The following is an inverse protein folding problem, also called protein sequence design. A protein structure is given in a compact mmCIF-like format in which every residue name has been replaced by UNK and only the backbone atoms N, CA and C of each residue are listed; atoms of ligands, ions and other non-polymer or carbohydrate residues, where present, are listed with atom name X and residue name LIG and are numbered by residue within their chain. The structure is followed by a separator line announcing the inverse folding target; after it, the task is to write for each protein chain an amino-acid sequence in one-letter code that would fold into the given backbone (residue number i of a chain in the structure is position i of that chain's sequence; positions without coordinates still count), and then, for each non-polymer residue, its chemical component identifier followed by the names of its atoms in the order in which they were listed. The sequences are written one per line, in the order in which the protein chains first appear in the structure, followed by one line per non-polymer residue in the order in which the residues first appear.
data_IF_606441833534
#
_entry.id   IF_606441833534
#
_cell.length_a   1.000
_cell.length_b   1.000
_cell.length_c   1.000
_cell.angle_alpha   90.00
_cell.angle_beta   90.00
_cell.angle_gamma   90.00
#
_symmetry.space_group_name_H-M   'P 1'
#
loop_
_entity.id
_entity.type
_entity.pdbx_description
1 polymer ?
2 non-polymer ?
3 water ?
#
# COMPACT_ATOMS: atom_id res chain seq x y z
N UNK A 1 -17.42 -12.01 5.24
CA UNK A 1 -16.22 -11.99 4.41
C UNK A 1 -15.59 -13.38 4.40
N UNK A 2 -14.86 -13.70 3.33
CA UNK A 2 -14.42 -15.08 3.14
C UNK A 2 -13.17 -15.41 3.94
N UNK A 3 -12.88 -16.71 3.99
CA UNK A 3 -11.77 -17.19 4.80
C UNK A 3 -10.43 -16.95 4.12
N UNK A 4 -10.43 -16.86 2.80
CA UNK A 4 -9.26 -16.46 2.04
C UNK A 4 -9.60 -15.29 1.12
N UNK A 5 -8.70 -14.31 1.07
CA UNK A 5 -8.75 -13.22 0.11
C UNK A 5 -7.37 -13.12 -0.52
N UNK A 6 -7.33 -12.91 -1.83
CA UNK A 6 -6.05 -12.73 -2.52
C UNK A 6 -6.37 -11.90 -3.75
N UNK A 7 -6.17 -10.58 -3.64
CA UNK A 7 -6.52 -9.69 -4.75
C UNK A 7 -5.67 -9.95 -5.99
N UNK A 8 -4.54 -10.65 -5.86
CA UNK A 8 -3.76 -11.05 -7.02
C UNK A 8 -4.54 -12.00 -7.92
N UNK A 9 -5.32 -12.90 -7.32
CA UNK A 9 -6.08 -13.86 -8.10
C UNK A 9 -7.23 -13.19 -8.82
N UNK A 10 -7.70 -12.06 -8.32
CA UNK A 10 -8.76 -11.30 -8.96
C UNK A 10 -8.21 -10.27 -9.94
N UNK A 11 -6.91 -10.34 -10.26
CA UNK A 11 -6.32 -9.45 -11.26
C UNK A 11 -6.33 -8.00 -10.87
N UNK A 12 -6.21 -7.71 -9.58
CA UNK A 12 -6.32 -6.36 -9.02
C UNK A 12 -4.99 -5.86 -8.47
N UNK A 13 -3.90 -6.57 -8.74
CA UNK A 13 -2.59 -6.24 -8.21
C UNK A 13 -1.60 -6.23 -9.38
N UNK A 14 -0.86 -5.13 -9.50
CA UNK A 14 0.15 -4.99 -10.53
C UNK A 14 1.45 -5.65 -10.06
N UNK A 15 2.45 -5.77 -10.92
CA UNK A 15 3.71 -6.37 -10.49
C UNK A 15 4.31 -5.66 -9.29
N UNK A 16 5.07 -6.42 -8.52
CA UNK A 16 5.76 -5.89 -7.35
C UNK A 16 6.79 -4.85 -7.77
N UNK A 17 6.88 -3.75 -7.03
CA UNK A 17 7.80 -2.69 -7.36
C UNK A 17 8.96 -2.65 -6.36
N UNK A 18 9.99 -1.89 -6.71
CA UNK A 18 11.14 -1.66 -5.84
C UNK A 18 11.34 -0.16 -5.65
N UNK A 19 11.16 0.34 -4.42
CA UNK A 19 11.34 1.76 -4.15
C UNK A 19 12.80 2.22 -4.10
N UNK A 20 13.75 1.31 -3.97
CA UNK A 20 15.15 1.77 -3.88
C UNK A 20 15.45 2.40 -2.52
N UNK A 21 16.49 3.25 -2.53
CA UNK A 21 16.95 3.88 -1.29
C UNK A 21 16.03 4.99 -0.81
N UNK A 22 15.19 5.52 -1.69
CA UNK A 22 14.29 6.61 -1.36
C UNK A 22 13.23 6.16 -0.36
N UNK A 23 12.97 7.00 0.63
CA UNK A 23 11.92 6.70 1.60
C UNK A 23 10.55 7.02 1.03
N UNK A 24 10.19 6.34 -0.07
CA UNK A 24 8.97 6.60 -0.81
C UNK A 24 7.92 5.51 -0.61
N UNK A 25 8.01 4.76 0.49
CA UNK A 25 7.11 3.64 0.66
C UNK A 25 5.67 4.10 0.81
N UNK A 26 5.44 5.25 1.44
CA UNK A 26 4.09 5.75 1.64
C UNK A 26 3.38 5.92 0.30
N UNK A 27 4.13 6.33 -0.72
CA UNK A 27 3.58 6.48 -2.05
C UNK A 27 3.37 5.15 -2.75
N UNK A 28 4.28 4.20 -2.59
CA UNK A 28 4.08 2.89 -3.20
C UNK A 28 2.85 2.21 -2.62
N UNK A 29 2.72 2.23 -1.29
CA UNK A 29 1.54 1.67 -0.63
C UNK A 29 0.25 2.31 -1.16
N UNK A 30 0.21 3.66 -1.18
CA UNK A 30 -0.98 4.33 -1.68
C UNK A 30 -1.30 3.93 -3.11
N UNK A 31 -0.28 3.89 -3.96
CA UNK A 31 -0.51 3.55 -5.36
C UNK A 31 -1.07 2.14 -5.47
N UNK A 32 -0.58 1.21 -4.65
CA UNK A 32 -1.14 -0.14 -4.69
C UNK A 32 -2.63 -0.10 -4.45
N UNK A 33 -3.07 0.69 -3.48
CA UNK A 33 -4.51 0.72 -3.18
C UNK A 33 -5.29 1.37 -4.31
N UNK A 34 -4.69 2.33 -5.01
CA UNK A 34 -5.39 2.95 -6.13
C UNK A 34 -5.51 1.97 -7.29
N UNK A 35 -4.41 1.30 -7.65
CA UNK A 35 -4.46 0.29 -8.70
C UNK A 35 -5.55 -0.74 -8.41
N UNK A 36 -5.65 -1.16 -7.15
CA UNK A 36 -6.64 -2.15 -6.80
C UNK A 36 -8.06 -1.64 -6.91
N UNK A 37 -8.35 -0.47 -6.33
CA UNK A 37 -9.73 -0.03 -6.37
C UNK A 37 -10.14 0.35 -7.78
N UNK A 38 -9.22 0.82 -8.61
CA UNK A 38 -9.59 1.13 -9.99
C UNK A 38 -9.92 -0.16 -10.73
N UNK A 39 -9.17 -1.24 -10.48
CA UNK A 39 -9.52 -2.52 -11.08
C UNK A 39 -10.87 -3.01 -10.60
N UNK A 40 -11.12 -2.91 -9.29
CA UNK A 40 -12.38 -3.35 -8.73
C UNK A 40 -13.58 -2.60 -9.33
N UNK A 41 -13.45 -1.28 -9.50
CA UNK A 41 -14.59 -0.49 -9.97
C UNK A 41 -14.74 -0.49 -11.49
N UNK A 42 -13.65 -0.61 -12.25
CA UNK A 42 -13.73 -0.45 -13.69
C UNK A 42 -13.39 -1.71 -14.48
N UNK A 43 -12.78 -2.72 -13.86
CA UNK A 43 -12.43 -3.90 -14.60
C UNK A 43 -11.06 -3.87 -15.26
N UNK A 44 -10.35 -2.74 -15.20
CA UNK A 44 -9.06 -2.57 -15.86
C UNK A 44 -7.97 -2.48 -14.79
N UNK A 45 -6.90 -3.24 -14.97
CA UNK A 45 -5.73 -3.13 -14.12
C UNK A 45 -4.71 -2.21 -14.77
N UNK A 46 -4.43 -1.10 -14.11
CA UNK A 46 -3.43 -0.15 -14.58
C UNK A 46 -2.41 0.11 -13.50
N UNK A 47 -1.27 0.59 -13.95
CA UNK A 47 -0.24 1.05 -13.04
C UNK A 47 -0.31 2.57 -12.96
N UNK A 48 -0.23 3.10 -11.74
CA UNK A 48 -0.30 4.54 -11.50
C UNK A 48 1.01 5.02 -10.89
N UNK A 49 1.15 6.34 -10.80
CA UNK A 49 2.45 6.97 -10.56
C UNK A 49 2.74 7.15 -9.07
N UNK A 50 3.67 6.36 -8.54
CA UNK A 50 4.24 6.67 -7.24
C UNK A 50 5.02 7.99 -7.27
N UNK A 51 5.71 8.24 -8.38
CA UNK A 51 6.53 9.43 -8.51
C UNK A 51 5.68 10.70 -8.39
N UNK A 52 4.47 10.66 -8.97
CA UNK A 52 3.59 11.81 -8.89
C UNK A 52 3.27 12.15 -7.45
N UNK A 53 3.00 11.14 -6.63
CA UNK A 53 2.72 11.41 -5.23
C UNK A 53 3.96 11.95 -4.52
N UNK A 54 5.14 11.39 -4.80
CA UNK A 54 6.36 11.92 -4.21
C UNK A 54 6.53 13.41 -4.52
N UNK A 55 6.31 13.79 -5.77
CA UNK A 55 6.56 15.16 -6.18
C UNK A 55 5.46 16.09 -5.70
N UNK A 56 4.22 15.62 -5.70
CA UNK A 56 3.08 16.53 -5.62
C UNK A 56 2.38 16.54 -4.27
N UNK A 57 2.61 15.54 -3.41
CA UNK A 57 1.97 15.55 -2.11
C UNK A 57 2.73 16.52 -1.22
N UNK A 58 2.20 17.74 -1.10
CA UNK A 58 2.84 18.82 -0.36
C UNK A 58 2.82 18.60 1.14
N UNK A 59 2.21 17.52 1.60
CA UNK A 59 2.14 17.26 3.02
C UNK A 59 3.04 16.11 3.43
N UNK A 60 3.53 15.32 2.46
CA UNK A 60 4.58 14.34 2.67
C UNK A 60 5.93 15.02 2.41
N UNK A 61 7.02 14.26 2.54
CA UNK A 61 8.34 14.87 2.50
C UNK A 61 9.23 14.25 1.43
N UNK A 62 8.64 13.86 0.31
CA UNK A 62 9.42 13.27 -0.76
C UNK A 62 10.09 12.00 -0.28
N UNK A 63 11.39 11.90 -0.53
CA UNK A 63 12.16 10.74 -0.10
C UNK A 63 12.48 10.74 1.38
N UNK A 64 12.08 11.74 2.14
CA UNK A 64 12.29 11.70 3.57
C UNK A 64 11.10 11.13 4.31
N UNK A 65 10.17 10.53 3.60
CA UNK A 65 9.02 9.87 4.21
C UNK A 65 7.74 10.65 3.97
N UNK A 66 6.64 10.06 4.44
CA UNK A 66 5.36 10.64 4.14
C UNK A 66 4.21 9.81 4.66
N UNK A 67 3.02 10.17 4.20
CA UNK A 67 1.78 9.68 4.77
C UNK A 67 0.92 9.06 3.68
N UNK A 68 0.66 7.76 3.76
CA UNK A 68 -0.28 7.16 2.81
C UNK A 68 -1.62 7.88 2.78
N UNK A 69 -2.08 8.37 3.93
CA UNK A 69 -3.36 9.07 3.96
C UNK A 69 -3.30 10.36 3.15
N UNK A 70 -2.17 11.08 3.22
CA UNK A 70 -2.04 12.32 2.46
C UNK A 70 -2.01 12.06 0.96
N UNK A 71 -1.31 10.99 0.55
CA UNK A 71 -1.25 10.64 -0.87
C UNK A 71 -2.61 10.20 -1.39
N UNK A 72 -3.37 9.45 -0.59
CA UNK A 72 -4.69 9.06 -1.08
C UNK A 72 -5.63 10.25 -1.13
N UNK A 73 -5.48 11.18 -0.17
CA UNK A 73 -6.21 12.44 -0.24
C UNK A 73 -5.90 13.18 -1.53
N UNK A 74 -4.64 13.18 -1.93
CA UNK A 74 -4.22 13.86 -3.15
C UNK A 74 -4.84 13.22 -4.38
N UNK A 75 -4.88 11.89 -4.42
CA UNK A 75 -5.47 11.20 -5.56
C UNK A 75 -6.97 11.44 -5.61
N UNK A 76 -7.59 11.62 -4.43
CA UNK A 76 -9.02 11.90 -4.48
C UNK A 76 -9.29 13.33 -4.89
N UNK A 77 -8.42 14.27 -4.51
CA UNK A 77 -8.68 15.68 -4.80
C UNK A 77 -8.32 16.02 -6.25
N UNK A 78 -7.09 15.71 -6.67
CA UNK A 78 -6.72 15.93 -8.06
C UNK A 78 -6.86 14.67 -8.89
N UNK A 79 -6.00 13.70 -8.67
CA UNK A 79 -6.01 12.49 -9.48
C UNK A 79 -4.60 11.95 -9.56
N UNK A 80 -4.40 11.01 -10.48
CA UNK A 80 -3.09 10.40 -10.64
C UNK A 80 -2.92 9.99 -12.08
N UNK A 81 -1.68 10.06 -12.55
CA UNK A 81 -1.33 9.67 -13.91
C UNK A 81 -0.89 8.21 -13.97
N UNK A 82 -0.94 7.66 -15.18
CA UNK A 82 -0.38 6.32 -15.40
C UNK A 82 1.11 6.33 -15.09
N UNK A 83 1.60 5.16 -14.67
CA UNK A 83 3.02 5.06 -14.34
C UNK A 83 3.88 5.37 -15.56
N UNK A 84 3.58 4.78 -16.71
CA UNK A 84 4.35 5.06 -17.91
C UNK A 84 4.36 6.54 -18.26
N UNK A 85 3.34 7.28 -17.80
CA UNK A 85 3.27 8.72 -18.06
C UNK A 85 4.15 9.51 -17.10
N UNK A 86 4.34 9.00 -15.89
CA UNK A 86 5.00 9.72 -14.79
C UNK A 86 5.81 8.66 -14.06
N UNK A 87 6.88 8.16 -14.67
CA UNK A 87 7.58 6.98 -14.13
C UNK A 87 8.38 7.26 -12.87
N UNK A 88 8.74 6.18 -12.19
CA UNK A 88 9.39 6.31 -10.90
C UNK A 88 10.87 6.60 -11.13
N UNK A 89 11.34 7.63 -10.44
CA UNK A 89 12.68 8.13 -10.63
C UNK A 89 13.55 7.98 -9.39
N UNK A 90 12.96 7.64 -8.24
CA UNK A 90 13.73 7.38 -7.06
C UNK A 90 14.29 8.62 -6.42
N UNK A 91 13.78 9.78 -6.80
CA UNK A 91 14.21 11.05 -6.25
C UNK A 91 13.04 12.00 -6.33
N UNK A 92 12.90 12.85 -5.31
CA UNK A 92 11.83 13.83 -5.38
C UNK A 92 12.26 14.96 -6.32
N UNK A 93 11.35 15.35 -7.20
CA UNK A 93 11.58 16.45 -8.11
C UNK A 93 10.39 17.38 -7.95
N UNK A 94 10.36 18.46 -8.72
CA UNK A 94 9.21 19.34 -8.68
C UNK A 94 7.96 18.60 -9.18
N UNK A 95 6.80 19.00 -8.67
CA UNK A 95 5.54 18.46 -9.13
C UNK A 95 5.25 18.79 -10.59
N UNK A 96 5.09 17.74 -11.38
CA UNK A 96 4.90 17.81 -12.83
C UNK A 96 3.52 17.29 -13.23
N UNK A 97 2.57 17.27 -12.29
CA UNK A 97 1.25 16.70 -12.54
C UNK A 97 0.48 17.49 -13.59
N UNK A 98 0.68 18.80 -13.65
CA UNK A 98 -0.03 19.61 -14.62
C UNK A 98 0.56 19.44 -16.01
N UNK A 99 1.88 19.39 -16.12
CA UNK A 99 2.55 19.32 -17.41
C UNK A 99 2.37 18.00 -18.10
N UNK A 100 1.69 17.05 -17.48
CA UNK A 100 1.56 15.72 -18.05
C UNK A 100 0.15 15.43 -18.50
N UNK A 101 -0.65 16.47 -18.71
CA UNK A 101 -1.97 16.26 -19.26
C UNK A 101 -2.94 15.84 -18.19
N UNK A 102 -4.15 15.47 -18.62
CA UNK A 102 -5.19 15.11 -17.64
C UNK A 102 -4.77 13.91 -16.83
N UNK A 103 -5.27 13.83 -15.60
CA UNK A 103 -4.96 12.70 -14.74
C UNK A 103 -5.62 11.45 -15.29
N UNK A 104 -4.94 10.31 -15.14
CA UNK A 104 -5.45 9.06 -15.69
C UNK A 104 -6.63 8.52 -14.89
N UNK A 105 -6.62 8.72 -13.57
CA UNK A 105 -7.65 8.23 -12.67
C UNK A 105 -7.80 9.20 -11.52
N UNK A 106 -8.95 9.17 -10.88
CA UNK A 106 -9.24 9.99 -9.71
C UNK A 106 -10.17 9.21 -8.79
N UNK A 107 -9.98 9.36 -7.47
CA UNK A 107 -10.85 8.69 -6.52
C UNK A 107 -11.77 9.74 -5.89
N UNK A 108 -12.63 9.30 -4.99
CA UNK A 108 -13.66 10.15 -4.42
C UNK A 108 -13.45 10.41 -2.94
N UNK A 109 -12.46 9.78 -2.32
CA UNK A 109 -12.15 10.07 -0.94
C UNK A 109 -11.20 9.03 -0.39
N UNK A 110 -11.03 9.07 0.93
CA UNK A 110 -10.11 8.18 1.62
C UNK A 110 -10.72 7.85 2.99
N UNK A 111 -10.73 6.56 3.36
CA UNK A 111 -11.19 6.12 4.66
C UNK A 111 -10.03 5.59 5.50
N UNK A 112 -10.19 5.65 6.82
CA UNK A 112 -9.31 4.95 7.75
C UNK A 112 -10.03 3.74 8.35
N UNK A 113 -9.34 2.60 8.42
CA UNK A 113 -9.80 1.46 9.19
C UNK A 113 -9.67 1.77 10.68
N UNK A 114 -10.60 1.27 11.49
CA UNK A 114 -10.51 1.41 12.94
C UNK A 114 -9.18 0.83 13.41
N UNK A 115 -8.30 1.61 14.03
CA UNK A 115 -6.98 1.08 14.39
C UNK A 115 -7.06 0.05 15.49
N UNK A 116 -6.03 -0.79 15.56
CA UNK A 116 -5.86 -1.76 16.63
C UNK A 116 -7.04 -2.73 16.67
N UNK A 117 -7.51 -3.11 15.49
CA UNK A 117 -8.73 -3.92 15.34
C UNK A 117 -8.51 -4.82 14.14
N UNK A 118 -8.21 -6.09 14.41
CA UNK A 118 -7.88 -7.02 13.35
C UNK A 118 -9.06 -7.22 12.41
N UNK A 119 -10.25 -7.46 12.97
CA UNK A 119 -11.41 -7.73 12.13
C UNK A 119 -11.78 -6.58 11.22
N UNK A 120 -11.61 -5.34 11.69
CA UNK A 120 -11.92 -4.19 10.84
C UNK A 120 -11.00 -4.17 9.63
N UNK A 121 -9.73 -4.52 9.83
CA UNK A 121 -8.79 -4.57 8.71
C UNK A 121 -9.14 -5.72 7.78
N UNK A 122 -9.50 -6.88 8.34
CA UNK A 122 -9.90 -7.98 7.47
C UNK A 122 -11.12 -7.58 6.62
N UNK A 123 -12.09 -6.87 7.22
CA UNK A 123 -13.24 -6.40 6.45
C UNK A 123 -12.79 -5.50 5.31
N UNK A 124 -11.92 -4.53 5.62
CA UNK A 124 -11.46 -3.60 4.59
C UNK A 124 -10.73 -4.33 3.47
N UNK A 125 -9.88 -5.29 3.80
CA UNK A 125 -9.16 -6.06 2.78
C UNK A 125 -10.11 -6.92 1.98
N UNK A 126 -11.16 -7.45 2.61
CA UNK A 126 -12.15 -8.20 1.85
C UNK A 126 -12.81 -7.32 0.82
N UNK A 127 -12.90 -6.02 1.11
CA UNK A 127 -13.44 -5.09 0.12
C UNK A 127 -12.42 -4.68 -0.94
N UNK A 128 -11.12 -4.63 -0.60
CA UNK A 128 -10.14 -4.00 -1.49
C UNK A 128 -8.75 -4.02 -0.85
N UNK A 129 -7.68 -3.83 -1.63
CA UNK A 129 -6.36 -3.63 -1.02
C UNK A 129 -6.32 -2.40 -0.14
N UNK A 130 -5.56 -2.50 0.95
CA UNK A 130 -5.55 -1.48 2.00
C UNK A 130 -4.11 -1.03 2.22
N UNK A 131 -3.93 0.25 2.44
CA UNK A 131 -2.60 0.75 2.82
C UNK A 131 -2.42 0.50 4.31
N UNK A 132 -1.33 -0.15 4.68
CA UNK A 132 -1.07 -0.45 6.09
C UNK A 132 0.37 -0.08 6.43
N UNK A 133 0.66 0.01 7.73
CA UNK A 133 2.00 0.31 8.18
C UNK A 133 2.45 -0.81 9.10
N UNK A 134 3.75 -0.92 9.22
CA UNK A 134 4.35 -1.95 10.06
C UNK A 134 5.77 -1.52 10.40
N UNK A 135 6.36 -2.26 11.33
CA UNK A 135 7.75 -2.13 11.71
C UNK A 135 8.61 -2.98 10.78
N UNK A 136 9.40 -2.33 9.93
CA UNK A 136 10.27 -3.07 9.04
C UNK A 136 11.73 -2.98 9.45
N UNK A 137 12.06 -2.27 10.54
CA UNK A 137 13.47 -2.05 10.86
C UNK A 137 14.15 -3.31 11.37
N UNK A 138 13.40 -4.24 11.97
CA UNK A 138 14.01 -5.42 12.52
C UNK A 138 14.60 -6.30 11.44
N UNK A 139 15.80 -6.80 11.70
CA UNK A 139 16.50 -7.65 10.74
C UNK A 139 15.72 -8.93 10.44
N UNK A 140 14.86 -9.38 11.36
CA UNK A 140 14.04 -10.53 11.06
C UNK A 140 13.10 -10.23 9.90
N UNK A 141 12.50 -9.03 9.91
CA UNK A 141 11.68 -8.59 8.79
C UNK A 141 12.50 -8.29 7.55
N UNK A 142 13.63 -7.60 7.73
CA UNK A 142 14.45 -7.22 6.60
C UNK A 142 14.91 -8.46 5.84
N UNK A 143 15.22 -9.52 6.57
CA UNK A 143 15.78 -10.74 6.00
C UNK A 143 14.73 -11.80 5.67
N UNK A 144 13.44 -11.47 5.82
CA UNK A 144 12.36 -12.44 5.60
C UNK A 144 12.48 -13.05 4.21
N UNK A 145 12.39 -14.37 4.13
CA UNK A 145 12.46 -15.06 2.85
C UNK A 145 11.16 -15.72 2.43
N UNK A 146 10.32 -16.10 3.37
CA UNK A 146 9.08 -16.75 3.02
C UNK A 146 8.49 -17.39 4.25
N UNK A 147 7.26 -17.83 4.08
CA UNK A 147 6.51 -18.42 5.18
C UNK A 147 5.66 -17.36 5.83
N UNK A 148 4.91 -17.79 6.84
CA UNK A 148 4.09 -16.87 7.60
C UNK A 148 4.94 -16.24 8.68
N UNK A 149 5.21 -14.95 8.54
CA UNK A 149 6.11 -14.23 9.42
C UNK A 149 5.42 -13.93 10.75
N UNK A 150 6.06 -14.31 11.85
CA UNK A 150 5.52 -14.08 13.18
C UNK A 150 6.33 -13.07 13.97
N UNK A 151 7.36 -12.49 13.37
CA UNK A 151 8.36 -11.70 14.04
C UNK A 151 9.64 -12.49 14.24
N UNK A 152 10.49 -12.08 15.20
CA UNK A 152 10.31 -10.99 16.16
C UNK A 152 10.15 -9.61 15.54
N UNK A 153 9.34 -8.76 16.15
CA UNK A 153 9.23 -7.36 15.76
C UNK A 153 8.49 -6.63 16.88
N UNK A 154 8.75 -5.33 16.99
CA UNK A 154 7.99 -4.49 17.90
C UNK A 154 6.84 -3.80 17.20
N UNK A 155 6.31 -2.78 17.86
CA UNK A 155 5.20 -2.00 17.33
C UNK A 155 5.64 -0.63 16.82
N UNK A 156 6.94 -0.46 16.54
CA UNK A 156 7.49 0.82 16.13
C UNK A 156 7.38 0.92 14.61
N UNK A 157 6.19 1.29 14.13
CA UNK A 157 5.94 1.24 12.70
C UNK A 157 6.74 2.34 12.00
N UNK A 158 7.24 2.00 10.84
CA UNK A 158 8.16 2.87 10.12
C UNK A 158 8.07 2.61 8.62
N UNK A 159 7.12 1.80 8.17
CA UNK A 159 7.14 1.32 6.79
C UNK A 159 5.72 1.07 6.32
N UNK A 160 5.36 1.71 5.21
CA UNK A 160 4.04 1.57 4.63
C UNK A 160 4.09 0.54 3.51
N UNK A 161 3.12 -0.36 3.51
CA UNK A 161 3.03 -1.46 2.57
C UNK A 161 1.57 -1.61 2.23
N UNK A 162 1.20 -2.68 1.52
CA UNK A 162 -0.20 -2.81 1.16
C UNK A 162 -0.71 -4.21 1.45
N UNK A 163 -1.86 -4.31 2.09
CA UNK A 163 -2.50 -5.59 2.33
C UNK A 163 -3.38 -5.90 1.14
N UNK A 164 -3.12 -7.04 0.51
CA UNK A 164 -3.82 -7.44 -0.70
C UNK A 164 -4.54 -8.77 -0.53
N UNK A 165 -4.58 -9.30 0.68
CA UNK A 165 -5.31 -10.53 0.93
C UNK A 165 -5.10 -10.97 2.35
N UNK A 166 -5.64 -12.14 2.67
CA UNK A 166 -5.46 -12.69 4.01
C UNK A 166 -5.89 -14.15 3.98
N UNK A 167 -5.56 -14.84 5.07
CA UNK A 167 -6.02 -16.18 5.29
C UNK A 167 -6.33 -16.34 6.76
N UNK A 168 -6.65 -17.57 7.17
CA UNK A 168 -7.02 -17.77 8.58
C UNK A 168 -5.98 -17.25 9.56
N UNK A 169 -4.70 -17.54 9.31
CA UNK A 169 -3.65 -17.20 10.25
C UNK A 169 -2.80 -16.02 9.82
N UNK A 170 -3.01 -15.47 8.63
CA UNK A 170 -2.09 -14.46 8.12
C UNK A 170 -2.84 -13.34 7.41
N UNK A 171 -2.11 -12.26 7.19
CA UNK A 171 -2.49 -11.18 6.30
C UNK A 171 -1.41 -11.11 5.22
N UNK A 172 -1.84 -10.96 3.98
CA UNK A 172 -0.97 -11.00 2.83
C UNK A 172 -0.57 -9.58 2.44
N UNK A 173 0.73 -9.32 2.40
CA UNK A 173 1.29 -7.98 2.27
C UNK A 173 2.14 -7.90 1.02
N UNK A 174 1.86 -6.91 0.19
CA UNK A 174 2.68 -6.51 -0.94
C UNK A 174 3.68 -5.48 -0.45
N UNK A 175 4.95 -5.83 -0.48
CA UNK A 175 6.01 -4.90 -0.13
C UNK A 175 6.53 -4.21 -1.40
N UNK A 176 7.32 -3.17 -1.21
CA UNK A 176 7.85 -2.38 -2.33
C UNK A 176 9.37 -2.49 -2.35
N UNK A 177 9.87 -3.70 -2.14
CA UNK A 177 11.30 -3.96 -2.12
C UNK A 177 11.74 -4.86 -3.29
N UNK A 178 10.97 -4.92 -4.36
CA UNK A 178 11.34 -5.73 -5.50
C UNK A 178 10.85 -7.15 -5.37
N UNK A 179 10.94 -7.89 -6.47
CA UNK A 179 10.45 -9.27 -6.52
C UNK A 179 11.39 -10.27 -5.86
N UNK A 180 12.60 -9.88 -5.50
CA UNK A 180 13.53 -10.79 -4.86
C UNK A 180 13.41 -10.89 -3.35
N UNK A 181 12.62 -10.04 -2.72
CA UNK A 181 12.43 -10.07 -1.28
C UNK A 181 11.23 -10.93 -0.90
N UNK A 182 11.37 -11.73 0.15
CA UNK A 182 10.20 -12.43 0.64
C UNK A 182 9.69 -13.43 -0.38
N UNK A 183 8.37 -13.55 -0.45
CA UNK A 183 7.70 -14.48 -1.34
C UNK A 183 7.37 -13.76 -2.65
N UNK A 184 8.38 -13.66 -3.51
CA UNK A 184 8.28 -12.94 -4.78
C UNK A 184 7.81 -11.50 -4.56
N UNK A 185 8.25 -10.90 -3.46
CA UNK A 185 7.92 -9.53 -3.18
C UNK A 185 6.84 -9.38 -2.14
N UNK A 186 6.25 -10.48 -1.70
CA UNK A 186 5.17 -10.47 -0.73
C UNK A 186 5.66 -11.01 0.61
N UNK A 187 4.91 -10.69 1.66
CA UNK A 187 5.10 -11.31 2.96
C UNK A 187 3.75 -11.71 3.53
N UNK A 188 3.69 -12.87 4.13
CA UNK A 188 2.52 -13.25 4.90
C UNK A 188 2.83 -13.08 6.37
N UNK A 189 2.08 -12.22 7.04
CA UNK A 189 2.32 -11.89 8.44
C UNK A 189 1.23 -12.54 9.26
N UNK A 190 1.62 -13.27 10.29
CA UNK A 190 0.67 -13.98 11.12
C UNK A 190 -0.38 -13.01 11.66
N UNK A 191 -1.65 -13.46 11.72
CA UNK A 191 -2.69 -12.70 12.39
C UNK A 191 -3.35 -13.62 13.41
N UNK A 192 -4.23 -13.05 14.23
CA UNK A 192 -4.94 -13.83 15.20
C UNK A 192 -4.19 -14.12 16.48
N UNK A 193 -3.14 -13.35 16.78
CA UNK A 193 -2.34 -13.58 17.98
C UNK A 193 -2.95 -12.93 19.21
N UNK A 194 -3.95 -12.08 19.03
CA UNK A 194 -4.60 -11.39 20.12
C UNK A 194 -3.89 -10.15 20.58
N UNK A 195 -2.77 -9.81 19.96
CA UNK A 195 -2.09 -8.56 20.27
C UNK A 195 -2.73 -7.46 19.43
N UNK A 196 -3.36 -6.49 20.10
CA UNK A 196 -4.19 -5.52 19.40
C UNK A 196 -3.41 -4.71 18.37
N UNK A 197 -2.10 -4.53 18.61
CA UNK A 197 -1.29 -3.80 17.66
C UNK A 197 -1.13 -4.52 16.33
N UNK A 198 -1.28 -5.84 16.31
CA UNK A 198 -0.88 -6.63 15.17
C UNK A 198 0.60 -6.95 15.21
N UNK A 199 0.97 -8.07 14.58
CA UNK A 199 2.37 -8.38 14.40
C UNK A 199 3.07 -7.25 13.66
N UNK A 200 4.20 -6.81 14.20
CA UNK A 200 4.94 -5.66 13.66
C UNK A 200 4.07 -4.40 13.61
N UNK A 201 3.10 -4.28 14.51
CA UNK A 201 2.28 -3.08 14.49
C UNK A 201 1.36 -2.98 13.29
N UNK A 202 1.03 -4.10 12.67
CA UNK A 202 0.31 -4.07 11.40
C UNK A 202 -1.04 -3.35 11.46
N UNK A 203 -1.65 -3.19 12.64
CA UNK A 203 -2.97 -2.57 12.73
C UNK A 203 -2.90 -1.11 13.16
N UNK A 204 -1.72 -0.49 13.09
CA UNK A 204 -1.57 0.84 13.68
C UNK A 204 -2.29 1.91 12.85
N UNK A 205 -2.19 1.87 11.52
CA UNK A 205 -2.64 3.00 10.73
C UNK A 205 -2.91 2.51 9.31
N UNK A 206 -4.19 2.32 9.00
CA UNK A 206 -4.59 1.69 7.75
C UNK A 206 -5.61 2.57 7.06
N UNK A 207 -5.38 2.80 5.77
CA UNK A 207 -6.20 3.69 4.96
C UNK A 207 -6.48 3.01 3.63
N UNK A 208 -7.60 3.39 3.03
CA UNK A 208 -7.93 2.89 1.71
C UNK A 208 -8.65 3.99 0.96
N UNK A 209 -8.55 4.02 -0.36
CA UNK A 209 -9.28 5.02 -1.14
C UNK A 209 -10.74 4.65 -1.33
N UNK A 210 -11.54 5.69 -1.49
CA UNK A 210 -12.96 5.55 -1.77
C UNK A 210 -13.18 6.01 -3.19
N UNK A 211 -13.93 5.21 -3.93
CA UNK A 211 -14.23 5.45 -5.34
C UNK A 211 -15.66 4.96 -5.51
N UNK A 212 -16.56 5.85 -5.89
CA UNK A 212 -17.95 5.45 -6.04
C UNK A 212 -18.15 4.64 -7.31
X LIG B 1 8.37 12.18 9.69
X LIG B 1 8.56 11.65 8.27
X LIG B 1 9.49 10.43 8.24
X LIG B 1 7.23 11.34 7.57
X LIG B 1 6.31 10.42 8.34
X LIG B 1 6.20 9.13 7.70
X LIG B 1 6.82 8.02 8.16
X LIG B 1 7.54 8.01 9.15
X LIG B 1 6.56 6.76 7.33
X LIG B 1 5.89 5.70 8.23
X LIG B 1 4.49 5.30 7.77
X LIG B 1 3.46 5.88 8.73
X LIG B 1 4.22 5.76 6.34
X LIG B 1 7.75 6.22 6.72
X LIG B 1 8.10 6.59 5.47
X LIG B 1 7.42 7.39 4.85
X LIG B 1 9.35 5.95 4.86
X LIG B 1 10.40 5.93 5.79
X LIG B 1 9.01 4.55 4.35
X LIG B 1 10.11 3.96 3.50
X LIG B 1 10.23 4.19 2.32
X LIG B 1 10.94 3.16 4.16
X LIG B 1 11.36 1.96 3.50
X LIG B 1 12.80 1.66 3.84
#
# INVERSE_FOLDING_TARGET
IPEYVDWRQKGAVTPVKNQGSCGSCWAFSAVVTIEGIIKIRTGNLNEYSEQELLDCDRRSYGCNGGYPWSALQLVAQYGIHYRNTYPYEGVQRYCRSREKGPYAAKTDGVRQVQPYNEGALLYSIANQPVSVVLEAAGKDFQLYRGGIFVGPCGNKVDHAVAAVGYGPNYILIKNSWGTGWGENGYIRIKRGTGNSYGVCGLYTSSFYPVKN
E6D C14 C13 C15 C12 C11 N10 C8 O9 C7 C19 C20 C22 C21 N6 C4 O5 C3 O1 C2 C16 O18 O17 C23 C24
#
